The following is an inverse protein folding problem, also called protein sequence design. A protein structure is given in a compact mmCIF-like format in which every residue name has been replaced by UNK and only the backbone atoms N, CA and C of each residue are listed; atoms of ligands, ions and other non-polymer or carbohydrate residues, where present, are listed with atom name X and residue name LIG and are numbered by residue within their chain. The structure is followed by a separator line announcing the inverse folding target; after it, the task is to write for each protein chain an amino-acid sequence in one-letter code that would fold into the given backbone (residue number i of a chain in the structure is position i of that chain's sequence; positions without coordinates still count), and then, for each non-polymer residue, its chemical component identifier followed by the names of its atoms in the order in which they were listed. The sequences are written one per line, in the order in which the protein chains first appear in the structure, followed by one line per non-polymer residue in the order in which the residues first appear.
data_IF_322118576053
#
_entry.id   IF_322118576053
#
_cell.length_a   1.000
_cell.length_b   1.000
_cell.length_c   1.000
_cell.angle_alpha   90.00
_cell.angle_beta   90.00
_cell.angle_gamma   90.00
#
_symmetry.space_group_name_H-M   'P 1'
#
loop_
_entity.id
_entity.type
_entity.pdbx_description
1 polymer ?
#
# COMPACT_ATOMS: atom_id res chain seq x y z
N UNK A 1 -7.85 -0.59 16.31
CA UNK A 1 -8.80 -0.74 14.85
C UNK A 1 -7.71 -1.67 13.92
N UNK A 2 -8.02 -2.16 12.77
CA UNK A 2 -7.10 -3.65 12.01
C UNK A 2 -8.28 -3.01 10.64
N UNK A 3 -7.17 -2.38 9.87
CA UNK A 3 -7.30 -2.26 8.41
C UNK A 3 -7.04 -3.37 7.40
N UNK A 4 -7.85 -3.62 6.40
CA UNK A 4 -6.79 -4.53 5.82
C UNK A 4 -6.22 -3.69 4.08
N UNK A 5 -4.63 -4.44 4.45
CA UNK A 5 -4.05 -3.08 3.37
C UNK A 5 -3.08 -4.41 2.35
N UNK A 6 -4.04 -3.28 0.85
CA UNK A 6 -3.43 -3.92 -0.39
C UNK A 6 -1.93 -3.44 -0.76
N UNK A 7 -0.88 -4.58 -0.88
CA UNK A 7 0.80 -4.08 -1.14
C UNK A 7 0.66 -4.47 -2.81
N UNK A 8 1.11 -3.71 -3.84
CA UNK A 8 0.85 -4.29 -4.85
C UNK A 8 2.67 -3.59 -5.20
N UNK A 9 3.26 -4.31 -6.18
CA UNK A 9 4.76 -4.01 -6.51
C UNK A 9 4.29 -2.58 -7.77
N UNK A 10 5.09 -1.57 -7.59
CA UNK A 10 4.98 -0.93 -8.48
C UNK A 10 5.90 -1.13 -9.41
N UNK A 11 6.13 -0.81 -10.96
CA UNK A 11 6.58 -0.86 -12.06
C UNK A 11 8.31 0.12 -12.34
N UNK A 12 8.20 1.01 -10.98
CA UNK A 12 9.32 1.55 -10.52
C UNK A 12 10.27 1.31 -9.75
N UNK A 13 10.05 0.30 -9.11
CA UNK A 13 10.35 -0.79 -8.10
C UNK A 13 9.66 0.20 -6.93
N UNK A 14 9.35 -0.84 -5.17
CA UNK A 14 9.26 -0.86 -4.38
C UNK A 14 7.60 -1.20 -4.26
N UNK A 15 6.68 -0.91 -3.24
CA UNK A 15 5.29 -1.44 -3.31
C UNK A 15 4.10 0.01 -3.58
N UNK A 16 3.26 -0.44 -4.10
CA UNK A 16 1.85 0.61 -3.86
C UNK A 16 0.85 0.46 -2.74
N UNK A 17 1.05 1.02 -1.86
CA UNK A 17 -0.17 0.46 -0.96
C UNK A 17 -1.35 1.18 -0.67
N UNK A 18 -2.16 0.43 -1.10
CA UNK A 18 -4.00 1.05 -0.61
C UNK A 18 -4.68 0.47 0.24
N UNK A 19 -5.38 1.49 1.09
CA UNK A 19 -6.45 0.94 2.12
C UNK A 19 -7.67 1.30 1.60
N UNK A 20 -8.89 0.34 0.85
CA UNK A 20 -10.13 0.00 0.29
C UNK A 20 -11.00 0.96 1.62
N UNK A 21 -10.87 0.84 2.47
CA UNK A 21 -11.76 0.84 3.54
C UNK A 21 -11.35 2.67 3.91
N UNK A 22 -10.54 3.29 3.44
CA UNK A 22 -10.18 4.52 3.48
C UNK A 22 -10.04 5.27 1.78
N UNK A 23 -11.18 5.73 1.38
CA UNK A 23 -10.91 6.21 0.18
C UNK A 23 -9.96 7.37 -0.32
N UNK A 24 -9.09 7.29 -1.08
CA UNK A 24 -7.80 8.49 -1.09
C UNK A 24 -6.72 8.03 -0.39
N UNK A 25 -7.07 7.15 0.47
CA UNK A 25 -5.77 6.65 1.17
C UNK A 25 -4.73 6.00 0.02
N UNK A 26 -3.83 6.63 -0.51
CA UNK A 26 -2.56 5.89 -1.39
C UNK A 26 -1.29 6.16 -0.78
N UNK A 27 -0.23 4.90 -0.64
CA UNK A 27 1.17 5.86 -0.77
C UNK A 27 1.93 4.76 -0.93
N UNK A 28 3.22 5.06 -1.02
CA UNK A 28 4.10 4.25 -1.95
C UNK A 28 5.44 4.10 -0.89
N UNK A 29 6.06 2.71 -0.63
CA UNK A 29 7.50 2.39 -0.25
C UNK A 29 8.20 1.68 -0.86
N UNK A 30 9.46 1.73 -0.54
CA UNK A 30 10.55 0.99 -0.99
C UNK A 30 10.49 -0.76 0.00
N UNK A 31 10.08 -0.70 0.73
CA UNK A 31 10.22 -2.12 1.82
C UNK A 31 8.96 -2.93 1.71
N UNK A 32 8.48 -4.05 1.68
CA UNK A 32 7.72 -4.88 2.26
C UNK A 32 7.35 -4.77 3.64
N UNK A 33 6.53 -4.20 4.23
CA UNK A 33 5.70 -3.74 5.73
C UNK A 33 5.76 -5.05 6.19
N UNK A 34 6.61 -5.25 7.34
CA UNK A 34 6.57 -6.52 7.79
C UNK A 34 5.98 -6.31 8.96
#
# INVERSE_FOLDING_TARGET
MKFNIILEPSEEGGFNVSVPALDGCFTQGNTEIS
#
